data_IF_379282103324
#
_entry.id   IF_379282103324
#
_cell.length_a   1.000
_cell.length_b   1.000
_cell.length_c   1.000
_cell.angle_alpha   90.00
_cell.angle_beta   90.00
_cell.angle_gamma   90.00
#
_symmetry.space_group_name_H-M   'P 1'
#
loop_
_entity.id
_entity.type
_entity.pdbx_description
1 polymer ?
#
# COMPACT_ATOMS: atom_id res chain seq x y z
N UNK A 1 -19.52 1.68 12.21
CA UNK A 1 -20.24 2.60 11.86
C UNK A 1 -20.43 3.62 11.24
N UNK A 2 -21.69 4.72 11.36
CA UNK A 2 -21.46 5.24 10.02
C UNK A 2 -20.35 6.64 9.46
N UNK A 3 -20.01 7.02 10.68
CA UNK A 3 -18.32 7.41 10.48
C UNK A 3 -17.51 7.08 9.91
N UNK A 4 -17.10 5.83 10.34
CA UNK A 4 -16.03 4.42 9.48
C UNK A 4 -16.18 5.03 7.63
N UNK A 5 -17.69 4.84 7.61
CA UNK A 5 -17.97 4.56 5.77
C UNK A 5 -17.47 6.16 5.50
N UNK A 6 -18.25 7.20 5.97
CA UNK A 6 -18.03 8.51 5.24
C UNK A 6 -15.87 8.33 5.70
N UNK A 7 -15.40 8.38 6.43
CA UNK A 7 -14.12 8.23 6.22
C UNK A 7 -13.70 7.52 5.52
N UNK A 8 -14.10 6.49 5.33
CA UNK A 8 -13.07 5.36 4.17
C UNK A 8 -13.53 5.71 2.66
N UNK A 9 -14.62 6.53 2.48
CA UNK A 9 -14.87 7.11 1.60
C UNK A 9 -14.28 8.26 0.86
N UNK A 10 -14.00 8.98 1.84
CA UNK A 10 -12.75 10.53 2.01
C UNK A 10 -11.46 9.90 1.68
N UNK A 11 -10.81 8.66 2.31
CA UNK A 11 -9.72 8.26 1.96
C UNK A 11 -9.71 7.32 0.54
N UNK A 12 -10.87 7.11 0.31
CA UNK A 12 -10.48 6.51 -1.34
C UNK A 12 -10.64 7.63 -2.38
N UNK A 13 -11.22 8.81 -2.51
CA UNK A 13 -11.27 9.72 -3.13
C UNK A 13 -10.03 9.84 -3.45
N UNK A 14 -8.87 9.99 -2.20
CA UNK A 14 -7.26 10.48 -2.31
C UNK A 14 -6.44 9.26 -2.06
N UNK A 15 -6.80 7.97 -2.38
CA UNK A 15 -6.11 6.78 -2.61
C UNK A 15 -4.76 6.77 -3.57
N UNK A 16 -4.77 7.94 -4.53
CA UNK A 16 -3.62 7.80 -5.38
C UNK A 16 -2.54 8.89 -4.92
N UNK A 17 -3.17 9.65 -3.32
CA UNK A 17 -1.98 10.26 -2.96
C UNK A 17 -1.45 9.71 -1.48
N UNK A 18 -2.24 9.22 -0.86
CA UNK A 18 -1.68 7.79 -0.31
C UNK A 18 -1.68 8.91 1.18
N UNK A 19 -1.85 10.15 1.59
CA UNK A 19 -1.82 10.87 2.52
C UNK A 19 -3.00 12.19 2.51
N UNK A 20 -3.49 12.63 3.53
CA UNK A 20 -4.30 14.05 3.34
C UNK A 20 -4.42 14.68 4.13
N UNK A 21 -4.21 15.93 4.28
CA UNK A 21 -4.55 16.62 5.61
C UNK A 21 -5.66 17.29 5.62
N UNK A 22 -6.41 17.52 6.32
CA UNK A 22 -7.53 18.20 6.60
C UNK A 22 -7.78 18.95 7.80
N UNK A 23 -8.25 20.28 7.77
CA UNK A 23 -9.24 21.22 8.82
C UNK A 23 -10.03 20.45 9.66
N UNK A 24 -9.79 20.40 11.39
CA UNK A 24 -10.73 20.19 12.23
C UNK A 24 -12.43 20.55 12.30
N UNK A 25 -12.40 21.72 11.42
CA UNK A 25 -13.93 22.34 11.24
C UNK A 25 -14.21 21.95 10.14
N UNK A 26 -13.82 21.77 8.89
CA UNK A 26 -14.04 20.80 7.27
C UNK A 26 -14.54 19.60 8.02
N UNK A 27 -13.79 18.91 8.76
CA UNK A 27 -14.13 17.63 8.86
C UNK A 27 -15.44 17.49 10.05
N UNK A 28 -15.52 18.41 10.97
CA UNK A 28 -16.74 17.75 11.61
C UNK A 28 -17.98 18.51 10.39
N UNK A 29 -17.89 19.32 9.59
CA UNK A 29 -18.73 19.90 8.76
C UNK A 29 -19.24 18.98 7.65
N UNK A 30 -18.41 18.27 7.40
CA UNK A 30 -18.36 17.00 6.33
C UNK A 30 -19.35 15.74 7.26
N UNK A 31 -18.48 15.36 8.59
CA UNK A 31 -19.17 14.26 9.14
C UNK A 31 -20.67 14.56 9.76
N UNK A 32 -21.06 16.38 9.35
CA UNK A 32 -22.21 16.40 10.09
C UNK A 32 -22.58 16.37 11.97
N UNK A 33 -21.15 16.52 12.39
CA UNK A 33 -20.65 16.65 14.08
C UNK A 33 -19.98 17.93 14.33
N UNK A 34 -20.67 19.30 13.39
CA UNK A 34 -20.17 20.73 13.95
C UNK A 34 -20.73 20.95 15.56
N UNK A 35 -21.88 20.73 16.01
CA UNK A 35 -22.04 21.08 16.98
C UNK A 35 -22.48 20.04 17.98
N UNK A 36 -21.87 18.95 17.82
CA UNK A 36 -22.16 17.78 18.67
C UNK A 36 -20.67 18.16 19.54
N UNK A 37 -19.51 17.99 19.30
CA UNK A 37 -18.60 17.75 20.01
C UNK A 37 -17.46 19.26 19.44
N UNK A 38 -17.53 20.09 21.08
CA UNK A 38 -17.12 21.38 21.21
C UNK A 38 -15.58 21.19 21.51
N UNK A 39 -14.83 20.48 22.11
CA UNK A 39 -13.93 19.78 22.60
C UNK A 39 -13.24 18.45 21.48
N UNK A 40 -12.08 18.68 20.73
CA UNK A 40 -11.57 18.21 19.81
C UNK A 40 -11.17 16.53 20.41
N UNK A 41 -11.05 16.69 21.48
CA UNK A 41 -10.41 15.06 22.29
C UNK A 41 -12.11 14.30 22.50
N UNK A 42 -13.32 15.02 22.36
CA UNK A 42 -14.40 14.30 22.17
C UNK A 42 -14.77 13.76 21.05
N UNK A 43 -14.51 14.33 19.40
CA UNK A 43 -14.49 14.13 18.33
C UNK A 43 -12.87 13.33 17.96
N UNK A 44 -12.54 13.20 18.56
CA UNK A 44 -11.43 11.97 18.50
C UNK A 44 -11.89 10.39 18.73
N UNK A 45 -11.84 10.19 20.19
CA UNK A 45 -12.58 9.15 20.98
C UNK A 45 -13.82 8.95 20.49
N UNK A 46 -14.72 9.88 19.77
CA UNK A 46 -16.25 9.27 19.37
C UNK A 46 -16.20 9.38 18.46
N UNK A 47 -15.35 9.50 17.11
CA UNK A 47 -16.05 9.83 15.56
C UNK A 47 -14.49 9.05 15.24
N UNK A 48 -13.55 9.54 15.23
CA UNK A 48 -11.72 9.35 14.56
C UNK A 48 -11.32 8.21 14.97
N UNK A 49 -11.09 7.50 16.43
CA UNK A 49 -10.52 6.42 16.97
C UNK A 49 -11.44 5.79 16.38
N UNK A 50 -12.83 5.54 16.95
CA UNK A 50 -13.49 4.08 16.81
C UNK A 50 -13.58 3.72 14.91
N UNK A 51 -13.47 5.18 14.17
CA UNK A 51 -13.59 4.88 12.36
C UNK A 51 -12.40 4.29 12.08
N UNK A 52 -11.59 4.65 12.74
CA UNK A 52 -10.40 4.13 12.10
C UNK A 52 -9.94 2.51 12.75
N UNK A 53 -10.10 1.94 13.60
CA UNK A 53 -10.14 0.72 14.46
C UNK A 53 -11.01 0.34 13.25
N UNK A 54 -12.14 0.23 12.95
CA UNK A 54 -13.49 0.08 11.97
C UNK A 54 -12.32 -0.45 10.73
N UNK A 55 -12.21 0.51 9.95
CA UNK A 55 -11.35 0.61 8.42
C UNK A 55 -10.46 -0.45 8.95
N UNK A 56 -9.08 -0.62 10.01
CA UNK A 56 -8.58 -1.00 10.08
C UNK A 56 -8.50 -2.61 10.72
N UNK A 57 -9.71 -2.72 10.87
CA UNK A 57 -10.48 -4.27 11.27
C UNK A 57 -10.86 -5.17 10.18
N UNK A 58 -12.02 -4.40 9.33
CA UNK A 58 -12.75 -4.59 8.52
C UNK A 58 -12.72 -4.15 7.15
N UNK A 59 -11.65 -3.75 6.79
CA UNK A 59 -11.00 -3.16 4.97
C UNK A 59 -10.18 -3.46 4.78
N UNK A 60 -9.52 -3.59 3.41
CA UNK A 60 -8.33 -3.84 3.03
C UNK A 60 -7.73 -2.78 2.93
N UNK A 61 -7.57 -1.69 3.73
CA UNK A 61 -7.23 -0.55 3.73
C UNK A 61 -6.26 -0.77 5.52
N UNK A 62 -5.24 0.21 5.42
CA UNK A 62 -4.53 0.49 6.70
C UNK A 62 -4.81 2.33 6.52
N UNK A 63 -5.35 2.77 7.97
CA UNK A 63 -4.65 3.93 8.42
C UNK A 63 -4.59 4.70 9.33
N UNK A 64 -3.31 5.28 9.70
CA UNK A 64 -3.33 6.26 10.75
C UNK A 64 -3.63 7.20 10.28
N UNK A 65 -3.38 8.30 11.51
CA UNK A 65 -3.34 9.85 11.57
C UNK A 65 -2.73 10.33 12.66
N UNK A 66 -1.97 11.49 11.84
CA UNK A 66 -1.28 12.54 13.40
C UNK A 66 -2.57 13.82 13.40
N UNK A 67 -2.19 14.57 14.03
CA UNK A 67 -2.13 16.14 14.18
C UNK A 67 -1.34 17.06 14.23
N UNK A 68 -1.89 18.05 13.28
CA UNK A 68 -0.91 19.37 13.29
C UNK A 68 -1.79 20.73 14.31
N UNK A 69 -0.47 21.16 14.82
CA UNK A 69 -0.99 21.84 16.12
C UNK A 69 -0.76 23.56 15.81
N UNK A 70 -1.51 24.25 16.21
CA UNK A 70 -0.84 26.28 16.17
C UNK A 70 -1.25 26.36 17.41
N UNK A 71 0.19 26.44 18.11
CA UNK A 71 -0.03 26.43 19.74
C UNK A 71 -0.36 25.40 20.88
N UNK A 72 -1.38 25.63 21.29
CA UNK A 72 -2.03 24.89 22.39
C UNK A 72 -3.35 23.98 21.28
N UNK A 73 -3.60 24.69 20.49
CA UNK A 73 -4.70 24.24 19.65
C UNK A 73 -4.35 23.11 18.62
N UNK A 74 -5.22 22.33 18.01
CA UNK A 74 -5.42 21.46 17.11
C UNK A 74 -5.79 21.80 15.97
N UNK A 75 -5.88 21.79 14.95
CA UNK A 75 -6.30 23.22 13.64
C UNK A 75 -6.25 21.71 12.65
N UNK A 76 -5.53 20.59 12.22
CA UNK A 76 -5.54 19.73 11.18
C UNK A 76 -5.26 18.16 11.74
N UNK A 77 -5.96 17.44 10.96
CA UNK A 77 -5.28 16.16 11.34
C UNK A 77 -5.44 15.82 9.98
N UNK A 78 -3.81 14.98 10.01
CA UNK A 78 -3.17 14.24 8.63
C UNK A 78 -3.44 12.77 8.71
N UNK A 79 -4.15 12.62 7.87
CA UNK A 79 -4.29 11.10 7.37
C UNK A 79 -3.20 10.45 6.83
N UNK A 80 -2.32 9.25 6.88
CA UNK A 80 -1.85 8.14 6.29
C UNK A 80 -2.45 6.98 5.69
N UNK A 81 -2.50 6.82 4.98
CA UNK A 81 -3.02 5.18 4.38
C UNK A 81 -2.86 4.54 3.09
N UNK A 82 -3.33 3.28 3.00
CA UNK A 82 -3.16 2.42 1.49
C UNK A 82 -3.60 1.53 2.15
N UNK A 83 -3.51 0.24 0.80
CA UNK A 83 -3.93 -0.73 0.65
C UNK A 83 -3.29 -2.05 1.40
N UNK A 84 -3.50 -2.91 2.39
CA UNK A 84 -3.01 -3.48 3.16
C UNK A 84 -2.06 -4.11 1.70
N UNK A 85 -2.44 -4.96 0.94
CA UNK A 85 -1.51 -6.17 0.25
C UNK A 85 -2.02 -5.35 -0.72
N UNK A 86 -1.09 -4.18 -0.73
CA UNK A 86 -0.28 -3.57 -2.01
C UNK A 86 0.57 -4.69 -2.77
N UNK A 87 1.15 -4.61 -3.88
CA UNK A 87 2.18 -5.16 -4.11
C UNK A 87 3.35 -4.94 -4.03
N UNK A 88 3.86 -5.52 -3.15
CA UNK A 88 5.20 -4.75 -2.76
C UNK A 88 5.95 -5.08 -3.68
N UNK A 89 6.78 -3.86 -4.12
CA UNK A 89 7.11 -3.38 -5.06
C UNK A 89 8.72 -4.38 -5.51
N UNK A 90 8.59 -5.23 -6.43
CA UNK A 90 9.27 -6.78 -6.42
C UNK A 90 10.87 -5.28 -6.81
N UNK A 91 11.63 -5.71 -5.17
CA UNK A 91 12.84 -5.90 -4.91
C UNK A 91 13.91 -5.85 -6.16
N UNK A 92 13.91 -4.95 -7.29
CA UNK A 92 15.32 -5.22 -7.82
C UNK A 92 16.67 -5.26 -7.52
N UNK A 93 17.16 -6.83 -7.10
CA UNK A 93 18.34 -7.34 -6.49
C UNK A 93 19.21 -6.60 -8.13
N UNK A 94 20.23 -5.56 -7.36
CA UNK A 94 21.36 -5.28 -8.51
C UNK A 94 22.50 -6.48 -8.89
N UNK A 95 23.38 -6.15 -9.88
CA UNK A 95 23.84 -7.27 -10.47
C UNK A 95 25.19 -7.65 -8.89
N UNK A 96 24.94 -6.26 -8.33
CA UNK A 96 26.28 -6.18 -7.55
C UNK A 96 25.85 -7.33 -6.41
N UNK A 97 24.31 -6.92 -5.81
CA UNK A 97 24.15 -7.77 -4.72
C UNK A 97 23.86 -9.30 -4.96
N UNK A 98 23.58 -9.77 -6.23
CA UNK A 98 23.36 -11.08 -7.01
C UNK A 98 25.08 -11.47 -6.82
N UNK A 99 26.12 -11.03 -7.28
CA UNK A 99 27.22 -11.44 -7.23
C UNK A 99 28.19 -11.77 -5.96
N UNK A 100 27.85 -10.82 -4.74
CA UNK A 100 28.35 -11.25 -3.77
C UNK A 100 27.25 -12.59 -2.68
N UNK A 101 26.15 -12.77 -3.28
CA UNK A 101 25.72 -13.70 -2.18
C UNK A 101 25.69 -15.21 -3.40
N UNK A 102 26.57 -14.82 -4.45
CA UNK A 102 26.49 -15.74 -5.55
C UNK A 102 27.13 -17.00 -4.60
N UNK A 103 26.92 -18.91 -4.52
CA UNK A 103 27.82 -19.41 -3.98
C UNK A 103 28.91 -19.78 -5.21
N UNK A 104 29.98 -20.73 -5.19
CA UNK A 104 31.29 -21.02 -6.42
C UNK A 104 29.91 -22.55 -7.20
N UNK A 105 30.14 -22.10 -8.21
CA UNK A 105 29.45 -22.53 -9.24
C UNK A 105 27.79 -22.29 -9.26
N UNK A 106 27.09 -21.25 -8.76
CA UNK A 106 25.97 -21.18 -8.62
C UNK A 106 25.43 -20.22 -9.84
N UNK A 107 24.41 -20.50 -10.61
CA UNK A 107 23.79 -19.31 -11.51
C UNK A 107 23.51 -18.22 -11.18
N UNK A 108 23.45 -17.29 -11.68
CA UNK A 108 22.51 -16.24 -11.40
C UNK A 108 20.91 -16.21 -11.00
N UNK A 109 20.64 -17.12 -11.96
CA UNK A 109 19.25 -17.25 -12.12
C UNK A 109 19.21 -18.33 -10.52
N UNK A 110 19.49 -19.15 -10.24
CA UNK A 110 19.30 -20.00 -8.69
C UNK A 110 19.74 -18.98 -7.80
N UNK A 111 20.78 -17.81 -7.68
CA UNK A 111 20.85 -16.88 -7.25
C UNK A 111 19.26 -15.90 -6.70
N UNK A 112 18.63 -15.40 -7.78
CA UNK A 112 17.30 -14.84 -7.87
C UNK A 112 16.10 -15.62 -7.13
N UNK A 113 16.50 -17.33 -7.59
CA UNK A 113 15.38 -17.76 -6.86
C UNK A 113 15.22 -17.82 -5.55
N UNK A 114 16.72 -18.10 -5.05
CA UNK A 114 17.14 -18.70 -3.38
C UNK A 114 16.36 -17.48 -2.61
N UNK A 115 16.78 -16.27 -3.56
CA UNK A 115 16.85 -14.63 -2.63
C UNK A 115 15.45 -14.04 -3.08
N UNK A 116 14.57 -14.36 -3.69
CA UNK A 116 13.49 -13.75 -4.23
C UNK A 116 12.35 -14.61 -3.15
N UNK A 117 12.43 -15.51 -3.08
CA UNK A 117 11.82 -16.78 -2.37
C UNK A 117 10.91 -17.51 -3.26
N UNK A 118 11.09 -17.18 -4.76
CA UNK A 118 10.02 -17.31 -6.21
C UNK A 118 10.49 -18.69 -6.36
N UNK A 119 9.41 -19.98 -5.87
CA UNK A 119 9.66 -21.10 -6.17
C UNK A 119 9.60 -21.57 -7.73
N UNK A 120 10.08 -22.24 -8.25
CA UNK A 120 9.74 -22.78 -9.70
C UNK A 120 8.89 -23.23 -10.18
N UNK A 121 8.04 -23.55 -9.33
CA UNK A 121 6.60 -24.31 -9.31
C UNK A 121 5.86 -22.87 -9.25
N UNK A 122 6.18 -21.75 -9.21
CA UNK A 122 5.25 -20.64 -9.44
C UNK A 122 4.92 -19.91 -10.74
N UNK A 123 5.57 -20.34 -11.39
CA UNK A 123 6.40 -19.57 -12.75
C UNK A 123 6.12 -21.28 -13.89
N UNK A 124 6.12 -22.08 -13.36
CA UNK A 124 5.81 -23.34 -14.71
C UNK A 124 4.32 -23.98 -14.42
N UNK A 125 4.12 -23.90 -15.67
CA UNK A 125 2.87 -24.57 -16.09
C UNK A 125 2.92 -26.12 -15.67
N UNK A 126 1.52 -26.63 -15.49
CA UNK A 126 1.78 -28.31 -15.52
C UNK A 126 2.39 -28.71 -16.75
N UNK A 127 3.65 -29.70 -16.42
CA UNK A 127 3.85 -30.07 -17.49
C UNK A 127 4.92 -29.27 -18.50
N UNK A 128 5.33 -27.79 -18.28
CA UNK A 128 6.40 -27.36 -19.24
C UNK A 128 7.85 -27.38 -18.58
N UNK A 129 8.88 -27.55 -19.46
CA UNK A 129 10.46 -27.69 -19.07
C UNK A 129 10.46 -26.41 -18.83
N UNK A 130 11.95 -26.22 -17.90
CA UNK A 130 12.55 -25.24 -17.59
C UNK A 130 12.46 -24.17 -18.63
N UNK A 131 13.48 -24.68 -19.64
CA UNK A 131 13.76 -24.38 -21.25
C UNK A 131 12.36 -23.42 -21.70
N UNK A 132 11.17 -24.32 -21.82
CA UNK A 132 10.08 -23.36 -22.30
C UNK A 132 9.80 -22.67 -21.31
N UNK A 133 9.47 -22.58 -20.15
CA UNK A 133 9.11 -21.36 -19.22
C UNK A 133 9.73 -19.75 -19.48
N UNK A 134 11.15 -20.53 -19.51
CA UNK A 134 12.14 -19.22 -19.59
C UNK A 134 12.06 -18.43 -21.04
N UNK A 135 11.34 -19.46 -22.20
CA UNK A 135 11.24 -18.78 -23.71
C UNK A 135 9.94 -18.00 -23.38
N UNK A 136 8.91 -18.15 -22.99
CA UNK A 136 8.16 -17.85 -22.84
C UNK A 136 7.95 -16.72 -22.05
N UNK A 137 8.71 -16.52 -21.27
CA UNK A 137 9.15 -15.20 -20.62
C UNK A 137 9.93 -14.28 -21.18
N UNK A 138 11.02 -14.83 -22.16
CA UNK A 138 11.52 -13.57 -22.84
C UNK A 138 9.99 -13.04 -24.09
N UNK A 139 9.55 -14.02 -24.06
CA UNK A 139 8.30 -13.91 -25.26
C UNK A 139 7.53 -12.47 -25.16
N UNK A 140 6.89 -12.85 -23.64
CA UNK A 140 6.18 -11.97 -22.77
C UNK A 140 7.17 -10.67 -22.55
N UNK A 141 8.58 -10.39 -22.18
CA UNK A 141 9.45 -9.36 -22.09
C UNK A 141 9.21 -8.98 -23.48
N UNK A 142 9.20 -9.42 -24.57
CA UNK A 142 9.41 -8.74 -25.98
C UNK A 142 8.37 -8.30 -26.27
N UNK A 143 7.61 -8.40 -26.25
CA UNK A 143 5.66 -8.11 -26.50
C UNK A 143 5.46 -6.56 -25.81
N UNK A 144 6.12 -6.88 -24.21
CA UNK A 144 5.20 -5.66 -23.28
C UNK A 144 6.56 -4.52 -23.56
N UNK A 145 7.75 -4.98 -24.00
CA UNK A 145 8.93 -3.72 -24.38
C UNK A 145 8.20 -3.05 -26.07
N UNK A 146 7.39 -3.68 -27.01
CA UNK A 146 6.90 -3.15 -28.30
C UNK A 146 5.90 -2.60 -27.81
N UNK A 147 4.55 -2.96 -26.95
CA UNK A 147 3.54 -2.72 -26.87
C UNK A 147 3.93 -0.69 -26.02
N UNK A 148 5.37 -0.74 -25.19
CA UNK A 148 5.42 0.86 -24.28
C UNK A 148 5.90 1.64 -25.48
N UNK A 149 6.45 1.03 -26.88
CA UNK A 149 7.00 1.93 -28.11
C UNK A 149 6.06 2.47 -28.93
N UNK A 150 4.82 2.16 -28.68
CA UNK A 150 4.07 2.33 -29.48
C UNK A 150 3.10 3.69 -28.77
#
# INVERSE_FOLDING_TARGET
SVYSIRLYELLVQWSSAGEREIEVEWFKQQFQVGDKYSRVVDLKKRVIDPAIQEINEHSNFWVKYGQRKSGKTITHFQFQFGLKDAPKAHKHLTDDEINRQARPGETKAAVIARLTGTSLSDIAKPGESFDQALERQRALAKVAKRRLCC
#
